data_IF_368777816668
#
_entry.id   IF_368777816668
#
_cell.length_a   1.000
_cell.length_b   1.000
_cell.length_c   1.000
_cell.angle_alpha   90.00
_cell.angle_beta   90.00
_cell.angle_gamma   90.00
#
_symmetry.space_group_name_H-M   'P 1'
#
loop_
_entity.id
_entity.type
_entity.pdbx_description
1 polymer ?
#
# COMPACT_ATOMS: atom_id res chain seq x y z
N UNK A 1 -13.84 39.34 26.64
CA UNK A 1 -13.67 38.47 28.14
C UNK A 1 -12.24 37.24 27.94
N UNK A 2 -11.12 38.24 27.75
CA UNK A 2 -10.37 37.26 26.96
C UNK A 2 -8.97 37.51 27.77
N UNK A 3 -8.41 39.01 28.83
CA UNK A 3 -7.64 39.65 29.05
C UNK A 3 -7.28 38.71 30.63
N UNK A 4 -8.17 38.21 31.40
CA UNK A 4 -7.78 37.47 32.28
C UNK A 4 -7.03 36.64 32.74
N UNK A 5 -6.84 35.60 31.20
CA UNK A 5 -5.54 34.68 31.22
C UNK A 5 -4.31 35.33 31.66
N UNK A 6 -4.20 36.54 31.27
CA UNK A 6 -2.66 37.31 31.27
C UNK A 6 -2.68 38.30 32.23
N UNK A 7 -3.67 38.37 33.12
CA UNK A 7 -3.36 38.77 34.69
C UNK A 7 -2.19 38.65 35.69
N UNK A 8 -1.51 37.15 35.24
CA UNK A 8 -0.09 36.64 36.00
C UNK A 8 0.98 36.84 35.33
N UNK A 9 1.76 37.14 35.43
CA UNK A 9 2.88 37.40 34.60
C UNK A 9 3.86 35.79 35.43
N UNK A 10 4.11 35.14 34.64
CA UNK A 10 4.97 34.18 35.24
C UNK A 10 6.02 34.39 35.16
N UNK A 11 6.89 34.57 36.15
CA UNK A 11 8.44 34.91 36.41
C UNK A 11 8.98 33.81 35.81
N UNK A 12 10.24 33.99 35.68
CA UNK A 12 11.21 33.52 35.04
C UNK A 12 11.80 32.28 35.51
N UNK A 13 11.56 30.67 35.09
CA UNK A 13 12.28 29.84 36.06
C UNK A 13 13.44 29.64 35.59
N UNK A 14 14.64 29.64 36.43
CA UNK A 14 15.53 29.12 36.89
C UNK A 14 16.16 27.73 35.38
N UNK A 15 17.16 28.46 34.32
CA UNK A 15 17.37 27.11 33.30
C UNK A 15 17.94 25.82 33.87
N UNK A 16 17.66 25.02 33.75
CA UNK A 16 17.83 23.04 33.89
C UNK A 16 18.97 23.15 34.22
N UNK A 17 20.17 24.11 34.22
CA UNK A 17 21.60 23.69 34.79
C UNK A 17 21.25 23.79 36.49
N UNK A 18 20.39 24.80 36.60
CA UNK A 18 20.34 25.19 38.25
C UNK A 18 19.47 24.11 38.85
N UNK A 19 18.46 23.40 38.53
CA UNK A 19 18.06 22.03 38.95
C UNK A 19 18.65 21.39 39.66
N UNK A 20 17.72 20.88 40.99
CA UNK A 20 18.51 19.62 41.73
C UNK A 20 18.61 18.66 40.80
N UNK A 21 19.59 17.78 40.58
CA UNK A 21 19.83 16.32 39.44
C UNK A 21 18.65 15.69 41.13
N UNK A 22 18.16 15.01 40.32
CA UNK A 22 17.29 14.07 41.32
C UNK A 22 17.80 12.94 41.26
N UNK A 23 18.28 12.66 42.50
CA UNK A 23 19.12 10.99 42.12
C UNK A 23 18.05 9.53 41.79
N UNK A 24 17.12 10.17 41.43
CA UNK A 24 16.15 9.25 41.21
C UNK A 24 16.78 8.38 39.61
N UNK A 25 16.83 7.27 39.93
CA UNK A 25 16.47 6.17 38.54
C UNK A 25 15.52 6.63 37.59
N UNK A 26 16.67 6.83 36.48
CA UNK A 26 15.70 6.90 35.23
C UNK A 26 15.03 6.12 34.69
N UNK A 27 13.95 6.58 34.74
CA UNK A 27 12.71 5.42 33.92
C UNK A 27 13.19 4.55 32.91
N UNK A 28 13.21 3.27 32.67
CA UNK A 28 13.16 3.10 31.32
C UNK A 28 12.49 3.46 30.25
N UNK A 29 12.73 3.23 28.99
CA UNK A 29 11.73 3.48 28.31
C UNK A 29 11.20 2.69 27.75
N UNK A 30 9.69 3.02 27.37
CA UNK A 30 8.76 2.14 26.97
C UNK A 30 9.04 0.93 26.36
N UNK A 31 8.50 -0.22 26.11
CA UNK A 31 8.86 -1.36 24.85
C UNK A 31 8.55 -0.70 24.06
N UNK A 32 9.27 -0.62 22.88
CA UNK A 32 8.84 -0.43 21.55
C UNK A 32 7.64 -1.52 20.82
N UNK A 33 6.40 -1.17 20.82
CA UNK A 33 5.57 -2.14 20.54
C UNK A 33 5.19 -2.14 18.88
N UNK A 34 5.16 -3.29 17.63
CA UNK A 34 4.77 -2.76 16.58
C UNK A 34 3.62 -2.33 16.65
N UNK A 35 3.25 -1.57 16.18
CA UNK A 35 1.59 -1.46 15.91
C UNK A 35 0.94 -2.28 14.81
N UNK A 36 -0.09 -2.76 14.73
CA UNK A 36 -0.79 -3.51 13.82
C UNK A 36 -0.95 -2.69 12.66
N UNK A 37 0.18 -3.36 11.61
CA UNK A 37 -0.20 -2.47 10.48
C UNK A 37 -1.70 -2.00 9.47
N UNK A 38 -2.13 -1.19 8.63
CA UNK A 38 -3.40 -1.44 8.09
C UNK A 38 -3.79 -2.44 7.29
N UNK A 39 -4.53 -2.71 7.70
CA UNK A 39 -5.45 -4.03 7.01
C UNK A 39 -5.28 -3.57 5.92
N UNK A 40 -4.51 -4.54 5.28
CA UNK A 40 -5.18 -4.52 3.39
C UNK A 40 -6.42 -4.44 3.11
N UNK A 41 -7.16 -3.28 2.57
CA UNK A 41 -7.85 -2.96 2.56
C UNK A 41 -8.60 -3.92 0.91
N UNK A 42 -9.01 -5.50 1.00
CA UNK A 42 -9.02 -6.42 0.09
C UNK A 42 -10.42 -5.88 -0.65
N UNK A 43 -10.68 -5.11 -1.19
CA UNK A 43 -11.80 -4.75 -2.20
C UNK A 43 -12.10 -5.95 -2.18
N UNK A 44 -12.97 -6.87 -1.67
CA UNK A 44 -13.85 -8.02 -2.55
C UNK A 44 -14.40 -7.49 -3.67
N UNK A 45 -13.89 -7.60 -4.93
CA UNK A 45 -14.58 -7.24 -6.20
C UNK A 45 -15.65 -8.04 -6.62
N UNK A 46 -16.85 -7.42 -6.72
CA UNK A 46 -17.89 -8.11 -7.66
C UNK A 46 -17.53 -8.96 -8.84
N UNK A 47 -18.27 -10.06 -9.11
CA UNK A 47 -18.01 -10.77 -9.85
C UNK A 47 -18.63 -9.99 -11.63
N UNK A 48 -18.69 -9.09 -11.29
CA UNK A 48 -19.17 -8.30 -12.43
C UNK A 48 -18.26 -6.53 -12.69
N UNK A 49 -17.48 -6.69 -11.36
CA UNK A 49 -16.59 -5.49 -11.80
C UNK A 49 -15.50 -5.45 -12.73
N UNK A 50 -15.63 -3.92 -13.42
CA UNK A 50 -14.79 -4.09 -14.66
C UNK A 50 -13.52 -4.09 -14.38
N UNK A 51 -12.56 -5.30 -14.74
CA UNK A 51 -11.14 -5.40 -14.45
C UNK A 51 -10.47 -3.94 -14.72
N UNK A 52 -10.33 -3.33 -13.76
CA UNK A 52 -9.31 -2.17 -14.09
C UNK A 52 -7.66 -2.26 -15.37
N UNK A 53 -8.06 -1.94 -16.15
CA UNK A 53 -7.20 -1.81 -17.79
C UNK A 53 -6.16 -1.21 -17.16
N UNK A 54 -4.78 -1.28 -17.51
CA UNK A 54 -3.85 -0.51 -16.76
C UNK A 54 -4.16 0.67 -18.32
N UNK A 55 -4.04 1.85 -18.34
CA UNK A 55 -4.03 2.78 -18.70
C UNK A 55 -3.38 3.02 -20.09
N UNK A 56 -4.09 2.73 -21.32
CA UNK A 56 -3.52 3.15 -22.91
C UNK A 56 -3.66 1.08 -23.39
N UNK A 57 -4.09 0.41 -22.14
CA UNK A 57 -4.76 -1.53 -23.05
C UNK A 57 -5.97 -1.59 -23.04
N UNK A 58 -6.05 -2.24 -23.97
CA UNK A 58 -7.79 -2.82 -24.10
C UNK A 58 -8.01 -4.27 -23.92
N UNK A 59 -8.96 -4.47 -22.77
CA UNK A 59 -9.17 -6.03 -22.32
C UNK A 59 -9.40 -7.01 -23.32
N UNK A 60 -8.99 -8.24 -22.99
CA UNK A 60 -9.15 -9.32 -23.78
C UNK A 60 -10.41 -10.17 -23.53
N UNK A 61 -11.09 -9.56 -23.15
CA UNK A 61 -12.92 -10.22 -22.62
C UNK A 61 -13.27 -9.92 -24.24
N UNK A 62 -13.90 -11.22 -24.79
CA UNK A 62 -14.96 -10.92 -26.05
C UNK A 62 -13.88 -11.15 -27.40
N UNK A 63 -12.56 -11.06 -26.81
CA UNK A 63 -12.24 -11.69 -28.11
C UNK A 63 -12.26 -13.29 -28.61
N UNK A 64 -11.48 -13.31 -29.22
CA UNK A 64 -11.45 -14.87 -30.08
C UNK A 64 -9.76 -14.86 -30.26
N UNK A 65 -9.12 -15.58 -29.47
CA UNK A 65 -7.82 -15.71 -29.53
C UNK A 65 -7.66 -16.92 -31.15
N UNK A 66 -6.92 -16.22 -32.32
CA UNK A 66 -6.51 -17.25 -32.93
C UNK A 66 -5.16 -17.72 -32.83
N UNK A 67 -4.84 -18.97 -33.38
CA UNK A 67 -3.12 -19.55 -33.18
C UNK A 67 -2.59 -19.17 -34.34
N UNK A 68 -1.41 -18.47 -34.37
CA UNK A 68 -0.75 -18.20 -35.48
C UNK A 68 -0.19 -19.34 -36.31
N UNK A 69 -0.01 -20.47 -35.33
CA UNK A 69 1.09 -21.72 -35.71
C UNK A 69 0.07 -22.28 -37.03
N UNK A 70 -1.54 -22.79 -36.78
CA UNK A 70 -2.18 -23.59 -37.10
C UNK A 70 -3.68 -22.99 -37.72
N UNK A 71 -3.88 -21.61 -37.45
CA UNK A 71 -5.58 -20.65 -37.90
C UNK A 71 -6.52 -21.12 -36.53
N UNK A 72 -6.26 -22.18 -35.85
CA UNK A 72 -7.52 -22.92 -35.02
C UNK A 72 -7.72 -21.36 -33.73
N UNK A 73 -9.03 -21.96 -33.46
CA UNK A 73 -9.40 -20.89 -32.49
C UNK A 73 -9.41 -21.15 -30.83
N UNK A 74 -9.72 -19.99 -30.00
CA UNK A 74 -9.90 -21.24 -28.56
C UNK A 74 -8.63 -20.80 -28.29
N UNK A 75 -7.20 -21.08 -28.84
CA UNK A 75 -6.32 -21.27 -28.26
C UNK A 75 -4.71 -20.18 -28.04
N UNK A 76 -3.85 -20.27 -27.90
CA UNK A 76 -2.69 -19.82 -28.67
C UNK A 76 -1.56 -20.38 -28.91
N UNK A 77 -0.55 -20.06 -29.60
CA UNK A 77 0.64 -20.70 -29.99
C UNK A 77 1.29 -21.70 -29.12
N UNK A 78 1.35 -21.48 -27.76
CA UNK A 78 2.35 -22.30 -26.77
C UNK A 78 1.01 -23.23 -26.29
N UNK A 79 -0.24 -23.45 -26.71
CA UNK A 79 -1.36 -24.13 -26.02
C UNK A 79 -1.69 -25.57 -27.44
N UNK A 80 -0.70 -24.83 -28.37
CA UNK A 80 -1.13 -25.42 -29.80
C UNK A 80 -0.55 -26.83 -30.01
N UNK A 81 -1.28 -27.76 -29.98
CA UNK A 81 -1.05 -29.36 -30.32
C UNK A 81 -0.22 -29.24 -31.65
N UNK A 82 -0.45 -29.34 -32.27
CA UNK A 82 -0.40 -29.20 -34.17
C UNK A 82 1.54 -29.08 -33.90
N UNK A 83 1.65 -30.14 -34.53
CA UNK A 83 3.68 -30.19 -34.53
C UNK A 83 3.95 -29.05 -35.37
N UNK A 84 5.42 -28.76 -35.24
CA UNK A 84 6.09 -27.42 -35.73
C UNK A 84 5.88 -27.71 -37.28
N UNK A 85 5.03 -27.65 -37.83
CA UNK A 85 5.58 -27.31 -39.65
C UNK A 85 6.21 -26.38 -40.06
N UNK A 86 7.93 -26.41 -39.85
CA UNK A 86 9.18 -26.27 -40.39
C UNK A 86 8.72 -26.85 -42.11
N UNK A 87 8.08 -25.78 -42.97
CA UNK A 87 7.63 -25.98 -44.45
C UNK A 87 8.57 -25.30 -45.11
N UNK A 88 9.19 -26.05 -45.41
CA UNK A 88 10.14 -26.32 -47.04
C UNK A 88 11.62 -25.13 -46.47
#
# INVERSE_FOLDING_TARGET
>A
RCLKAYAYVLQPINGSHKWRKSGIEHVLPPIEKTMPGKLKKNKMKEKNEPKKVKSGQLSRAGLIMRCRKCGGEGYNIRSCLQPNTTGS
#
